data_IF_626786056922
#
_entry.id   IF_626786056922
#
_cell.length_a   1.000
_cell.length_b   1.000
_cell.length_c   1.000
_cell.angle_alpha   90.00
_cell.angle_beta   90.00
_cell.angle_gamma   90.00
#
_symmetry.space_group_name_H-M   'P 1'
#
loop_
_entity.id
_entity.type
_entity.pdbx_description
1 polymer ?
#
# COMPACT_ATOMS: atom_id res chain seq x y z
N UNK A 1 -8.69 0.28 -1.23
CA UNK A 1 -6.78 0.39 -1.59
C UNK A 1 -6.41 -0.83 -1.10
N UNK A 2 -5.42 -1.43 -1.35
CA UNK A 2 -5.09 -2.52 -1.36
C UNK A 2 -5.18 -3.72 -2.33
N UNK A 3 -6.30 -3.69 -3.44
CA UNK A 3 -6.46 -4.70 -4.35
C UNK A 3 -5.30 -5.38 -5.41
N UNK A 4 -4.20 -4.02 -5.55
CA UNK A 4 -3.31 -3.90 -6.54
C UNK A 4 -2.24 -4.88 -5.72
N UNK A 5 -1.28 -5.62 -7.11
CA UNK A 5 -0.27 -5.82 -7.06
C UNK A 5 0.72 -4.56 -6.55
N UNK A 6 2.12 -4.77 -5.41
CA UNK A 6 2.92 -3.99 -4.98
C UNK A 6 3.86 -4.28 -5.99
N UNK A 7 4.90 -2.94 -6.50
CA UNK A 7 5.97 -3.12 -7.40
C UNK A 7 7.08 -4.34 -7.11
N UNK A 8 7.64 -4.84 -5.20
CA UNK A 8 7.90 -5.77 -5.06
C UNK A 8 7.01 -7.16 -5.20
N UNK A 9 5.63 -7.39 -5.71
CA UNK A 9 5.20 -8.60 -6.24
C UNK A 9 4.62 -8.77 -7.61
N UNK A 10 5.04 -7.99 -7.98
CA UNK A 10 4.63 -7.73 -9.56
C UNK A 10 5.73 -7.58 -10.39
N UNK A 11 6.78 -7.10 -9.82
CA UNK A 11 7.96 -6.45 -10.52
C UNK A 11 7.74 -5.07 -11.21
N UNK A 12 8.90 -4.52 -11.73
CA UNK A 12 8.85 -3.11 -12.49
C UNK A 12 9.62 -2.65 -13.69
N UNK A 13 9.28 -2.62 -14.75
CA UNK A 13 10.25 -1.79 -15.36
C UNK A 13 11.03 -0.50 -14.80
N UNK A 14 11.94 -0.65 -14.21
CA UNK A 14 12.95 0.75 -14.01
C UNK A 14 12.92 1.68 -15.05
N UNK A 15 12.79 1.63 -16.19
CA UNK A 15 12.71 2.38 -17.09
C UNK A 15 11.19 3.35 -17.30
N UNK A 16 10.11 2.76 -17.45
CA UNK A 16 9.22 3.34 -16.69
C UNK A 16 8.65 4.63 -15.44
N UNK A 17 9.90 4.05 -14.25
CA UNK A 17 10.18 4.67 -13.58
C UNK A 17 10.45 5.72 -13.87
N UNK A 18 12.03 5.25 -14.22
CA UNK A 18 13.05 6.77 -14.36
C UNK A 18 12.08 7.95 -15.62
N UNK A 19 11.27 7.13 -16.04
CA UNK A 19 10.54 8.52 -16.94
C UNK A 19 9.28 9.16 -16.01
N UNK A 20 8.83 8.76 -15.64
CA UNK A 20 7.39 9.38 -14.62
C UNK A 20 8.10 10.13 -13.35
N UNK A 21 9.50 10.02 -13.17
CA UNK A 21 10.14 10.34 -12.27
C UNK A 21 10.38 12.03 -12.50
N UNK A 22 10.95 11.70 -13.73
CA UNK A 22 11.96 12.64 -14.40
C UNK A 22 11.08 13.91 -14.95
N UNK A 23 9.18 13.38 -15.05
CA UNK A 23 8.54 14.19 -15.57
C UNK A 23 7.91 14.92 -14.15
N UNK A 24 7.89 14.14 -12.89
CA UNK A 24 7.54 15.04 -11.97
C UNK A 24 8.49 15.47 -10.88
N UNK A 25 9.77 15.59 -11.28
CA UNK A 25 10.55 16.50 -10.40
C UNK A 25 10.48 17.91 -11.68
N UNK A 26 10.69 17.75 -12.96
CA UNK A 26 10.30 19.30 -13.94
C UNK A 26 9.41 19.60 -13.15
N UNK A 27 7.72 18.77 -13.43
CA UNK A 27 6.57 19.63 -12.41
C UNK A 27 6.91 20.76 -11.31
N UNK A 28 7.46 19.79 -10.58
CA UNK A 28 7.92 20.18 -9.14
C UNK A 28 9.14 21.72 -9.47
N UNK A 29 9.69 21.51 -10.12
CA UNK A 29 10.82 22.70 -10.42
C UNK A 29 9.96 23.74 -11.16
N UNK A 30 8.78 23.30 -11.89
CA UNK A 30 7.86 24.92 -12.95
C UNK A 30 6.90 25.52 -11.31
N UNK A 31 6.54 24.66 -10.64
CA UNK A 31 6.01 25.31 -9.01
C UNK A 31 6.92 26.24 -8.45
N UNK A 32 8.13 25.94 -8.38
CA UNK A 32 9.31 26.86 -7.18
C UNK A 32 9.86 27.73 -8.42
N UNK A 33 9.72 27.57 -9.26
CA UNK A 33 10.26 28.26 -10.51
C UNK A 33 8.50 29.31 -10.56
N UNK A 34 8.10 29.44 -9.98
CA UNK A 34 6.89 30.23 -10.08
C UNK A 34 5.86 30.04 -11.18
N UNK A 35 6.24 28.94 -12.17
CA UNK A 35 5.93 28.59 -13.27
C UNK A 35 4.52 27.76 -13.21
N UNK A 36 3.79 27.86 -13.86
CA UNK A 36 2.61 27.10 -14.75
C UNK A 36 2.85 25.48 -14.97
N UNK A 37 2.46 24.46 -13.60
CA UNK A 37 2.49 22.69 -13.95
C UNK A 37 1.21 22.54 -14.26
N UNK A 38 1.59 21.26 -15.43
CA UNK A 38 0.50 20.57 -15.91
C UNK A 38 -0.40 20.33 -14.62
N UNK A 39 -1.86 20.16 -15.32
CA UNK A 39 -2.90 19.89 -14.41
C UNK A 39 -3.91 18.63 -14.88
N UNK A 40 -3.50 18.27 -15.64
CA UNK A 40 -3.49 16.84 -16.95
C UNK A 40 -2.91 15.61 -15.74
N UNK A 41 -3.91 14.64 -16.01
CA UNK A 41 -3.09 13.01 -15.74
C UNK A 41 -2.29 12.81 -17.29
N UNK A 42 -0.95 12.27 -16.99
CA UNK A 42 -0.38 12.03 -18.06
C UNK A 42 0.11 10.43 -17.83
N UNK A 43 -0.85 9.64 -19.02
CA UNK A 43 -0.68 8.21 -19.07
C UNK A 43 0.84 7.72 -20.29
N UNK A 44 1.52 7.12 -19.66
CA UNK A 44 2.96 6.77 -20.72
C UNK A 44 2.41 5.34 -20.60
N UNK A 45 2.61 4.77 -21.41
CA UNK A 45 2.87 3.42 -22.04
C UNK A 45 4.62 3.45 -22.73
N UNK A 46 5.49 3.25 -22.16
CA UNK A 46 6.95 3.11 -22.38
C UNK A 46 7.06 2.20 -23.81
N UNK A 47 6.62 1.05 -23.55
CA UNK A 47 6.59 -0.43 -24.21
C UNK A 47 6.31 -0.08 -25.76
N UNK A 48 5.21 0.84 -25.55
CA UNK A 48 4.42 1.06 -27.29
C UNK A 48 4.93 2.77 -27.50
N UNK A 49 5.39 3.42 -26.87
CA UNK A 49 6.37 4.58 -26.34
C UNK A 49 5.02 5.40 -27.07
N UNK A 50 3.50 5.08 -26.04
CA UNK A 50 2.56 6.44 -25.98
C UNK A 50 2.17 7.29 -24.51
N UNK A 51 2.09 7.68 -25.77
CA UNK A 51 1.47 9.39 -24.43
C UNK A 51 -0.12 9.47 -24.29
N UNK A 52 -0.68 9.53 -23.47
CA UNK A 52 -1.94 10.57 -23.59
C UNK A 52 -2.06 11.55 -22.22
N UNK A 53 -2.47 12.84 -22.36
CA UNK A 53 -2.86 13.47 -21.69
C UNK A 53 -4.52 13.49 -21.38
N UNK A 54 -4.86 13.05 -20.01
CA UNK A 54 -6.26 12.93 -19.72
C UNK A 54 -6.43 14.38 -18.81
N UNK A 55 -7.52 15.47 -19.09
CA UNK A 55 -8.20 16.12 -18.02
C UNK A 55 -8.81 16.04 -17.32
N UNK A 56 -8.50 15.99 -16.14
CA UNK A 56 -8.88 15.60 -14.59
C UNK A 56 -9.49 16.78 -14.19
N UNK A 57 -11.28 16.73 -13.58
CA UNK A 57 -12.02 17.89 -13.24
C UNK A 57 -12.40 17.29 -11.77
N UNK A 58 -13.15 18.32 -10.64
CA UNK A 58 -12.67 18.26 -9.52
C UNK A 58 -14.48 17.36 -9.65
N UNK A 59 -14.71 16.57 -8.80
CA UNK A 59 -16.05 16.26 -8.89
C UNK A 59 -16.57 16.97 -7.26
N UNK A 60 -18.11 17.90 -7.52
CA UNK A 60 -18.60 18.96 -6.92
C UNK A 60 -18.93 17.96 -5.19
N UNK A 61 -19.28 16.85 -5.46
CA UNK A 61 -19.75 15.55 -4.67
C UNK A 61 -19.03 14.99 -3.52
N UNK A 62 -17.59 15.45 -4.23
CA UNK A 62 -16.50 14.62 -3.74
C UNK A 62 -16.07 14.98 -2.13
N UNK A 63 -16.01 13.79 -1.14
CA UNK A 63 -15.92 13.38 0.32
C UNK A 63 -14.75 14.54 0.69
N UNK A 64 -14.11 14.09 -0.10
CA UNK A 64 -12.22 15.12 0.29
C UNK A 64 -11.85 16.65 -0.63
N UNK A 65 -12.47 16.51 -1.31
CA UNK A 65 -11.74 17.41 -2.74
C UNK A 65 -12.83 18.32 -2.69
N UNK A 66 -13.90 18.13 -2.61
CA UNK A 66 -15.31 19.05 -2.68
C UNK A 66 -15.91 19.66 -1.35
N UNK A 67 -16.23 18.59 -0.61
CA UNK A 67 -16.74 19.21 0.29
C UNK A 67 -15.75 18.95 1.63
N UNK A 68 -14.57 18.82 1.31
CA UNK A 68 -13.54 19.42 2.43
C UNK A 68 -13.47 18.51 3.89
N UNK A 69 -13.74 17.21 3.46
CA UNK A 69 -13.94 16.31 4.69
C UNK A 69 -12.99 15.51 4.73
N UNK A 70 -11.55 15.82 5.57
CA UNK A 70 -10.27 15.02 5.22
C UNK A 70 -10.60 14.13 7.08
N UNK A 71 -11.06 12.93 6.78
CA UNK A 71 -11.16 12.02 7.71
C UNK A 71 -9.90 11.39 8.22
N UNK A 72 -8.78 11.33 7.26
CA UNK A 72 -7.21 10.71 7.12
C UNK A 72 -6.63 11.43 8.30
N UNK A 73 -6.84 12.97 7.75
CA UNK A 73 -6.21 14.37 9.11
C UNK A 73 -6.84 14.13 10.39
N UNK A 74 -8.22 13.83 10.51
CA UNK A 74 -8.47 14.11 11.66
C UNK A 74 -8.64 12.93 12.69
N UNK A 75 -7.48 12.10 12.31
CA UNK A 75 -6.81 11.04 13.27
C UNK A 75 -7.55 9.77 14.25
N UNK A 76 -8.76 10.03 13.58
CA UNK A 76 -9.89 9.27 15.00
C UNK A 76 -9.56 7.62 14.34
N UNK A 77 -9.11 7.57 12.85
CA UNK A 77 -9.04 6.17 12.12
C UNK A 77 -7.53 5.66 12.20
N UNK A 78 -6.60 5.72 13.09
CA UNK A 78 -5.67 4.97 13.17
C UNK A 78 -5.78 3.51 13.12
N UNK A 79 -4.97 2.72 12.40
CA UNK A 79 -4.51 1.13 12.98
C UNK A 79 -4.03 1.28 13.89
N UNK A 80 -4.47 0.54 15.19
CA UNK A 80 -3.84 0.68 16.78
C UNK A 80 -3.27 -0.67 16.84
N UNK A 81 -1.87 -0.15 16.61
CA UNK A 81 -0.83 -0.59 16.60
C UNK A 81 -0.13 -1.13 18.59
N UNK A 82 -0.41 -2.57 18.34
CA UNK A 82 0.25 -2.82 19.54
C UNK A 82 0.91 -3.61 19.75
N UNK A 83 2.17 -3.00 20.78
CA UNK A 83 3.70 -3.89 20.52
C UNK A 83 3.27 -4.91 21.90
N UNK A 84 3.18 -6.39 21.27
CA UNK A 84 3.68 -7.44 22.52
C UNK A 84 4.75 -7.44 23.54
N UNK A 85 4.80 -6.78 24.40
CA UNK A 85 6.11 -6.53 25.45
C UNK A 85 6.72 -7.99 25.49
N UNK A 86 7.55 -8.27 25.28
CA UNK A 86 8.46 -9.66 25.74
C UNK A 86 8.49 -10.74 24.63
N UNK A 87 8.04 -10.46 23.61
CA UNK A 87 7.98 -11.43 22.72
C UNK A 87 7.99 -11.15 20.59
N UNK A 88 9.14 -9.51 21.01
CA UNK A 88 9.39 -9.29 19.73
C UNK A 88 8.39 -9.13 18.06
N UNK A 89 6.97 -9.03 18.86
CA UNK A 89 6.28 -9.03 18.40
C UNK A 89 5.18 -7.71 18.42
N UNK A 90 4.70 -7.39 17.10
CA UNK A 90 3.48 -5.74 16.82
C UNK A 90 2.40 -6.84 16.35
N UNK A 91 1.11 -6.51 17.13
CA UNK A 91 0.22 -6.65 16.66
C UNK A 91 -0.28 -5.29 15.66
N UNK A 92 -1.01 -5.52 14.58
CA UNK A 92 -1.91 -4.00 13.42
C UNK A 92 -3.19 -4.97 13.49
N UNK A 93 -3.54 -4.32 14.05
CA UNK A 93 -5.54 -4.03 14.12
C UNK A 93 -5.51 -2.77 12.76
N UNK A 94 -6.14 -3.10 11.22
CA UNK A 94 -6.65 -2.17 10.48
C UNK A 94 -7.92 -1.63 11.12
N UNK A 95 -7.54 -0.06 10.02
CA UNK A 95 -8.66 1.09 10.79
C UNK A 95 -9.89 0.58 10.25
N UNK A 96 -9.92 0.34 9.14
CA UNK A 96 -11.26 -0.13 8.33
C UNK A 96 -11.23 -2.12 8.70
N UNK A 97 -11.98 -2.71 8.96
CA UNK A 97 -11.99 -3.99 8.70
C UNK A 97 -12.62 -4.71 7.72
N UNK A 98 -11.71 -5.31 7.02
CA UNK A 98 -12.23 -5.71 5.66
C UNK A 98 -12.16 -7.64 5.62
N UNK A 99 -13.07 -7.87 5.36
CA UNK A 99 -13.10 -9.56 5.23
C UNK A 99 -11.66 -10.49 4.38
N UNK A 100 -10.72 -11.03 4.77
CA UNK A 100 -9.60 -11.56 3.64
C UNK A 100 -10.49 -12.60 3.45
N UNK A 101 -9.95 -13.32 2.37
CA UNK A 101 -10.19 -14.36 1.37
C UNK A 101 -8.92 -14.78 1.77
N UNK A 102 -8.69 -16.06 2.80
CA UNK A 102 -7.49 -16.47 2.84
C UNK A 102 -6.96 -17.29 1.24
N UNK A 103 -7.52 -18.20 0.67
CA UNK A 103 -7.59 -18.35 -0.42
C UNK A 103 -6.86 -17.71 -1.34
N UNK A 104 -7.86 -16.43 -1.87
CA UNK A 104 -6.68 -15.10 -2.55
C UNK A 104 -5.37 -14.78 -2.08
N UNK A 105 -5.24 -14.40 -0.80
CA UNK A 105 -4.18 -14.22 -0.29
C UNK A 105 -2.87 -15.12 -0.15
N UNK A 106 -3.24 -16.40 0.04
CA UNK A 106 -2.56 -17.88 -0.35
C UNK A 106 -2.59 -17.73 -1.99
N UNK A 107 -2.82 -17.72 -2.83
CA UNK A 107 -2.80 -17.63 -3.83
C UNK A 107 -2.25 -16.58 -4.36
N UNK A 108 -1.73 -15.51 -4.54
CA UNK A 108 -0.98 -13.94 -4.20
C UNK A 108 0.28 -14.14 -3.51
N UNK A 109 0.50 -14.86 -2.82
CA UNK A 109 1.55 -15.24 -1.81
C UNK A 109 2.23 -16.36 -1.54
N UNK A 110 2.12 -17.47 -2.08
CA UNK A 110 2.47 -19.00 -2.36
C UNK A 110 4.39 -18.81 -3.00
N UNK A 111 4.40 -17.55 -3.95
CA UNK A 111 5.83 -17.86 -4.57
C UNK A 111 6.25 -16.75 -4.05
N UNK A 112 5.67 -16.42 -3.09
CA UNK A 112 6.72 -14.48 -2.55
C UNK A 112 7.17 -15.27 -1.29
N UNK A 113 6.61 -15.98 -0.78
CA UNK A 113 7.07 -16.23 1.13
C UNK A 113 7.12 -17.83 1.17
N UNK A 114 7.92 -17.91 2.32
CA UNK A 114 7.95 -19.16 2.78
C UNK A 114 6.94 -19.91 3.63
N UNK A 115 6.66 -21.17 3.87
CA UNK A 115 5.78 -21.72 5.18
C UNK A 115 4.68 -21.23 5.63
N UNK A 116 3.96 -20.63 3.73
CA UNK A 116 2.33 -20.71 3.49
C UNK A 116 1.18 -21.63 3.88
N UNK A 117 0.91 -20.85 5.16
CA UNK A 117 -0.54 -22.21 5.28
C UNK A 117 -1.55 -21.58 5.68
N UNK A 118 -2.62 -22.31 5.97
CA UNK A 118 -4.12 -21.56 6.37
C UNK A 118 -4.85 -22.54 6.90
N UNK A 119 -5.76 -21.85 7.64
CA UNK A 119 -7.59 -22.87 8.40
C UNK A 119 -8.32 -21.58 8.21
N UNK A 120 -9.47 -21.94 8.90
CA UNK A 120 -10.89 -20.97 8.89
C UNK A 120 -10.39 -19.95 9.36
N UNK A 121 -9.20 -19.85 10.67
CA UNK A 121 -9.32 -18.63 11.31
C UNK A 121 -8.41 -17.87 11.10
N UNK A 122 -7.11 -18.46 10.59
CA UNK A 122 -5.64 -17.78 10.72
C UNK A 122 -5.44 -17.89 9.08
N UNK A 123 -4.29 -17.60 8.57
CA UNK A 123 -3.46 -17.85 7.40
C UNK A 123 -2.02 -17.40 8.21
N UNK A 124 -0.64 -17.99 7.99
CA UNK A 124 0.17 -17.69 8.40
C UNK A 124 1.22 -17.81 7.25
N UNK A 125 2.42 -16.89 7.71
CA UNK A 125 3.36 -17.52 6.56
C UNK A 125 4.66 -16.83 7.49
N UNK A 126 5.77 -16.69 6.34
CA UNK A 126 7.70 -16.37 6.79
C UNK A 126 7.74 -15.52 5.61
N UNK A 127 8.41 -14.74 6.36
CA UNK A 127 9.21 -13.78 5.43
C UNK A 127 10.85 -13.87 6.15
N UNK A 128 11.15 -13.59 5.38
CA UNK A 128 13.16 -13.62 6.05
C UNK A 128 12.97 -14.07 7.74
N UNK A 129 13.02 -12.91 8.56
CA UNK A 129 13.39 -13.55 10.00
C UNK A 129 12.03 -13.25 10.54
N UNK A 130 10.89 -13.05 10.12
CA UNK A 130 9.46 -12.60 10.13
C UNK A 130 8.09 -13.60 9.90
N UNK A 131 7.73 -13.78 11.06
CA UNK A 131 6.55 -14.64 10.63
C UNK A 131 5.24 -13.77 11.24
N UNK A 132 4.56 -14.03 10.44
CA UNK A 132 3.06 -13.45 9.83
C UNK A 132 1.52 -14.17 10.48
N UNK A 133 0.82 -13.79 11.00
CA UNK A 133 -0.63 -14.62 11.60
C UNK A 133 -1.58 -13.92 11.29
N UNK A 134 -2.25 -13.80 10.18
CA UNK A 134 -3.40 -12.72 9.51
C UNK A 134 -4.49 -13.73 9.91
N UNK A 135 -5.44 -12.64 10.66
CA UNK A 135 -6.61 -12.96 10.61
C UNK A 135 -7.49 -12.46 10.09
N UNK A 136 -9.02 -12.91 9.78
CA UNK A 136 -10.29 -13.08 8.47
C UNK A 136 -10.39 -11.45 8.43
N UNK A 137 -10.34 -10.81 9.60
CA UNK A 137 -10.74 -9.29 10.00
C UNK A 137 -9.92 -8.41 9.45
N UNK A 138 -8.37 -8.73 8.86
CA UNK A 138 -6.93 -7.92 8.65
C UNK A 138 -6.39 -8.11 9.78
N UNK A 139 -6.61 -8.04 11.06
CA UNK A 139 -5.54 -8.08 12.12
C UNK A 139 -4.27 -8.72 11.69
N UNK A 140 -3.61 -8.73 12.13
CA UNK A 140 -1.93 -9.60 11.65
C UNK A 140 -1.14 -8.67 12.96
N UNK A 141 -0.53 -10.08 13.65
CA UNK A 141 0.53 -10.14 14.09
C UNK A 141 1.47 -10.58 13.44
N UNK A 142 2.57 -9.84 13.68
CA UNK A 142 4.02 -9.74 12.68
C UNK A 142 4.80 -10.14 14.43
N UNK A 143 6.09 -11.26 14.17
CA UNK A 143 6.50 -11.77 15.22
C UNK A 143 8.43 -11.31 14.46
N UNK A 144 8.61 -11.08 15.30
CA UNK A 144 10.79 -11.10 14.51
C UNK A 144 10.67 -9.24 14.54
N UNK A 145 9.77 -8.66 14.94
CA UNK A 145 10.13 -6.88 14.73
C UNK A 145 10.35 -5.77 15.54
N UNK A 146 11.59 -5.40 15.62
CA UNK A 146 11.98 -4.59 16.54
C UNK A 146 11.45 -3.44 16.96
N UNK A 147 10.56 -2.84 15.95
CA UNK A 147 9.64 -1.72 15.97
C UNK A 147 8.74 -1.40 15.43
N UNK A 148 7.30 -0.96 15.50
CA UNK A 148 6.19 -0.12 14.90
C UNK A 148 6.16 0.30 13.58
N UNK A 149 7.38 0.83 13.09
CA UNK A 149 7.61 1.65 11.77
C UNK A 149 7.91 0.47 10.85
N UNK A 150 8.64 -0.26 10.99
CA UNK A 150 8.69 -1.95 10.73
C UNK A 150 7.79 -2.70 10.23
N UNK A 151 6.95 -3.03 11.83
CA UNK A 151 5.94 -3.95 11.26
C UNK A 151 4.64 -3.30 10.60
N UNK A 152 4.89 -1.96 10.77
CA UNK A 152 3.89 -0.99 9.81
C UNK A 152 4.42 -1.20 8.52
N UNK A 153 5.50 -1.12 7.93
CA UNK A 153 6.11 -1.41 6.55
C UNK A 153 5.77 -2.63 5.84
N UNK A 154 6.49 -3.80 6.70
CA UNK A 154 5.67 -5.37 6.37
C UNK A 154 4.46 -5.60 6.27
N UNK A 155 3.51 -5.26 6.69
CA UNK A 155 2.06 -4.87 6.71
C UNK A 155 1.39 -4.23 5.27
N UNK A 156 1.68 -3.36 5.25
CA UNK A 156 1.29 -2.30 3.91
C UNK A 156 2.10 -3.16 2.86
N UNK A 157 3.52 -3.95 2.89
CA UNK A 157 3.78 -5.01 1.91
C UNK A 157 3.28 -5.86 1.47
N UNK A 158 2.73 -6.92 2.49
CA UNK A 158 2.43 -8.29 2.37
C UNK A 158 1.07 -8.37 2.25
N UNK A 159 0.64 -7.52 3.57
CA UNK A 159 -1.42 -7.50 3.48
C UNK A 159 -2.19 -6.66 2.74
N UNK A 160 -1.33 -5.34 2.94
CA UNK A 160 -1.62 -4.42 2.53
C UNK A 160 -3.48 -3.76 2.17
N UNK A 161 -3.95 -4.00 2.84
CA UNK A 161 -5.39 -3.42 3.09
C UNK A 161 -6.02 -2.18 2.93
#
# INVERSE_FOLDING_TARGET
>A
PGALPTCDTAGVLNTAVNIIASLQATEAIKILAGREARKEAIHVDVWKATWTSIKVEKQADCTTCGKKIFEFLDAKKQANVTVLCGRKAVQINPSMKSKISFEDLHNKLKNVVDEITYNEYILRFKVEEHEFIVFEDGRTIIKGVGDVSTAKSLYAKYIGI
#
